data_IF_450086303801
#
_entry.id   IF_450086303801
#
_cell.length_a   1.000
_cell.length_b   1.000
_cell.length_c   1.000
_cell.angle_alpha   90.00
_cell.angle_beta   90.00
_cell.angle_gamma   90.00
#
_symmetry.space_group_name_H-M   'P 1'
#
loop_
_entity.id
_entity.type
_entity.pdbx_description
1 polymer ?
#
# COMPACT_ATOMS: atom_id res chain seq x y z
N UNK A 1 17.28 -12.08 6.73
CA UNK A 1 18.63 -12.63 7.86
C UNK A 1 18.32 -14.49 7.59
N UNK A 2 17.58 -14.45 8.52
CA UNK A 2 16.99 -16.18 8.52
C UNK A 2 16.65 -16.89 7.61
N UNK A 3 16.19 -16.30 6.85
CA UNK A 3 15.64 -17.27 5.31
C UNK A 3 16.95 -17.83 4.51
N UNK A 4 18.17 -16.60 4.31
CA UNK A 4 19.31 -17.01 3.85
C UNK A 4 20.32 -18.36 4.54
N UNK A 5 20.40 -18.26 5.81
CA UNK A 5 21.01 -18.97 6.78
C UNK A 5 20.21 -20.54 7.27
N UNK A 6 18.88 -20.68 7.18
CA UNK A 6 18.20 -21.62 7.24
C UNK A 6 18.12 -22.67 6.18
N UNK A 7 18.93 -23.91 6.24
CA UNK A 7 18.70 -25.15 5.30
C UNK A 7 17.70 -25.75 5.66
N UNK A 8 16.91 -26.53 4.92
CA UNK A 8 16.14 -27.21 4.38
C UNK A 8 15.65 -27.42 2.78
N UNK A 9 15.48 -28.90 3.09
CA UNK A 9 15.16 -29.71 1.80
C UNK A 9 16.03 -29.37 0.47
N UNK A 10 15.55 -29.56 -0.65
CA UNK A 10 16.63 -29.08 -1.75
C UNK A 10 15.36 -28.41 -2.73
N UNK A 11 16.02 -27.05 -3.20
CA UNK A 11 14.91 -26.56 -3.90
C UNK A 11 16.39 -26.07 -5.60
N UNK A 12 15.11 -25.87 -6.43
CA UNK A 12 15.19 -25.98 -8.28
C UNK A 12 16.40 -25.32 -8.75
N UNK A 13 16.39 -23.68 -8.01
CA UNK A 13 17.46 -23.11 -8.71
C UNK A 13 18.89 -22.94 -7.48
N UNK A 14 18.83 -24.35 -6.34
CA UNK A 14 20.41 -24.37 -5.96
C UNK A 14 21.06 -25.58 -6.08
N UNK A 15 22.30 -25.32 -6.41
CA UNK A 15 23.11 -26.20 -7.02
C UNK A 15 24.50 -26.93 -6.16
N UNK A 16 24.31 -26.18 -4.38
CA UNK A 16 25.21 -26.75 -3.91
C UNK A 16 24.90 -28.07 -3.10
N UNK A 17 25.48 -28.65 -2.31
CA UNK A 17 25.53 -30.14 -1.81
C UNK A 17 24.39 -29.39 -0.51
N UNK A 18 24.10 -30.55 -0.10
CA UNK A 18 23.15 -30.65 0.72
C UNK A 18 21.56 -30.03 0.75
N UNK A 19 21.32 -29.62 2.04
CA UNK A 19 19.90 -28.50 2.10
C UNK A 19 19.75 -27.16 1.45
N UNK A 20 19.01 -27.05 1.05
CA UNK A 20 19.12 -25.75 0.44
C UNK A 20 18.64 -24.64 1.61
N UNK A 21 19.57 -23.22 1.44
CA UNK A 21 18.93 -22.36 2.25
C UNK A 21 17.39 -22.05 1.98
N UNK A 22 16.34 -21.85 2.70
CA UNK A 22 15.37 -21.63 2.20
C UNK A 22 14.92 -20.72 1.31
N UNK A 23 15.83 -19.16 0.68
CA UNK A 23 15.71 -18.12 0.26
C UNK A 23 15.39 -18.55 -1.30
N UNK A 24 16.20 -20.11 -1.45
CA UNK A 24 15.75 -20.44 -2.91
C UNK A 24 14.45 -21.12 -3.11
N UNK A 25 13.57 -21.22 -2.26
CA UNK A 25 12.32 -21.75 -2.00
C UNK A 25 11.45 -20.77 -3.20
N UNK A 26 10.87 -21.20 -4.25
CA UNK A 26 9.80 -20.34 -4.57
C UNK A 26 8.82 -19.45 -4.05
N UNK A 27 8.23 -20.16 -2.87
CA UNK A 27 7.60 -19.31 -1.88
C UNK A 27 7.63 -18.75 -1.10
N UNK A 28 9.06 -18.97 -0.49
CA UNK A 28 9.68 -18.34 0.62
C UNK A 28 10.32 -16.95 -0.62
N UNK A 29 10.52 -16.76 -1.46
CA UNK A 29 11.21 -15.93 -2.52
C UNK A 29 9.50 -14.90 -2.81
N UNK A 30 8.75 -15.70 -2.71
CA UNK A 30 7.40 -14.96 -2.71
C UNK A 30 6.73 -14.34 -1.87
N UNK A 31 6.88 -14.91 -0.50
CA UNK A 31 6.51 -13.84 0.86
C UNK A 31 7.69 -12.59 1.31
N UNK A 32 9.02 -13.16 0.66
CA UNK A 32 10.26 -12.06 0.98
C UNK A 32 9.78 -10.47 -0.02
N UNK A 33 9.28 -10.83 -0.85
CA UNK A 33 9.07 -9.95 -2.20
C UNK A 33 8.11 -9.57 -1.82
N UNK A 34 7.32 -9.98 -1.04
CA UNK A 34 5.38 -9.42 -0.77
C UNK A 34 5.72 -8.39 0.13
N UNK A 35 6.53 -9.27 1.30
CA UNK A 35 7.16 -8.44 2.41
C UNK A 35 7.77 -7.15 1.89
N UNK A 36 8.32 -7.32 1.14
CA UNK A 36 9.28 -6.05 0.25
C UNK A 36 8.59 -4.72 -0.06
N UNK A 37 7.93 -5.35 -1.03
CA UNK A 37 6.55 -4.05 -1.93
C UNK A 37 5.94 -3.44 -0.88
N UNK A 38 4.94 -4.61 -0.02
CA UNK A 38 4.29 -3.90 0.78
C UNK A 38 4.86 -2.90 1.63
N UNK A 39 6.11 -2.97 2.00
CA UNK A 39 7.05 -2.05 3.21
C UNK A 39 7.21 -0.63 2.54
N UNK A 40 7.84 -1.28 0.75
CA UNK A 40 7.87 0.08 0.31
C UNK A 40 6.78 0.97 -0.23
N UNK A 41 5.65 0.35 -0.74
CA UNK A 41 4.28 1.29 -1.02
C UNK A 41 4.12 1.89 0.33
N UNK A 42 3.93 1.56 1.95
CA UNK A 42 3.76 1.93 2.90
C UNK A 42 4.92 3.45 3.43
N UNK A 43 5.75 2.98 2.83
CA UNK A 43 7.15 3.90 3.09
C UNK A 43 7.03 4.99 2.22
N UNK A 44 6.52 4.45 0.62
CA UNK A 44 6.23 6.15 -0.47
C UNK A 44 5.13 6.49 -0.23
N UNK A 45 4.08 5.53 0.28
CA UNK A 45 2.85 6.42 0.74
C UNK A 45 3.18 7.29 2.13
N UNK A 46 3.53 7.18 3.13
CA UNK A 46 3.83 8.00 3.97
C UNK A 46 5.13 9.34 3.74
N UNK A 47 5.76 9.29 3.13
CA UNK A 47 6.73 10.67 2.61
C UNK A 47 6.23 11.28 1.64
N UNK A 48 4.88 10.78 0.49
CA UNK A 48 4.29 11.43 -0.36
C UNK A 48 3.27 12.28 0.76
N UNK A 49 2.98 11.87 1.76
CA UNK A 49 2.31 12.45 2.20
C UNK A 49 2.71 13.63 3.48
N UNK A 50 3.81 13.34 4.03
CA UNK A 50 4.36 14.26 4.11
C UNK A 50 5.16 15.29 3.65
N UNK A 51 5.41 15.17 2.19
CA UNK A 51 5.95 16.05 1.35
C UNK A 51 4.75 17.34 0.96
N UNK A 52 3.23 16.32 0.75
CA UNK A 52 1.85 17.03 0.66
C UNK A 52 1.62 18.21 2.20
N UNK A 53 1.66 17.76 3.06
CA UNK A 53 2.18 18.21 4.21
C UNK A 53 2.84 19.65 4.69
N UNK A 54 4.19 19.54 4.17
CA UNK A 54 4.81 20.05 4.26
C UNK A 54 4.87 21.73 3.17
N UNK A 55 4.46 21.33 1.86
CA UNK A 55 3.90 22.30 0.58
C UNK A 55 2.70 22.88 1.25
N UNK A 56 1.72 21.98 1.88
CA UNK A 56 0.55 22.69 2.24
C UNK A 56 0.77 23.94 3.76
N UNK A 57 2.08 23.57 4.16
CA UNK A 57 2.45 24.89 5.03
C UNK A 57 3.41 26.07 4.16
N UNK A 58 4.21 25.50 3.46
CA UNK A 58 4.62 26.99 2.93
C UNK A 58 4.27 27.54 1.98
N UNK A 59 3.36 26.79 0.89
CA UNK A 59 2.70 27.59 -0.62
C UNK A 59 1.69 28.53 0.15
N UNK A 60 1.42 29.05 -0.82
CA UNK A 60 0.04 30.31 -0.55
C UNK A 60 -1.04 30.10 -2.26
N UNK A 61 -1.78 30.90 -1.71
CA UNK A 61 -3.06 30.79 -2.66
C UNK A 61 -3.39 29.55 -3.21
N UNK A 62 -3.98 28.82 -4.49
CA UNK A 62 -4.29 27.79 -4.91
C UNK A 62 -3.48 26.75 -4.67
N UNK A 63 -2.23 27.48 -4.85
CA UNK A 63 -0.91 25.86 -4.29
C UNK A 63 -1.35 25.05 -2.63
N UNK A 64 -1.35 26.29 -1.98
CA UNK A 64 -1.67 25.70 -0.94
C UNK A 64 -3.12 24.97 -0.83
N UNK A 65 -3.92 25.06 -1.15
CA UNK A 65 -5.38 24.39 -1.03
C UNK A 65 -5.45 23.36 -2.19
N UNK A 66 -4.58 22.80 -3.08
CA UNK A 66 -4.41 22.00 -3.57
C UNK A 66 -3.28 20.99 -2.90
N UNK A 67 -2.06 21.33 -1.95
CA UNK A 67 -1.44 20.16 -1.49
C UNK A 67 -2.27 20.06 0.37
N UNK A 68 -2.96 20.68 0.59
CA UNK A 68 -3.65 20.48 1.66
C UNK A 68 -4.66 19.85 1.43
N UNK A 69 -5.01 19.74 0.89
CA UNK A 69 -6.33 18.36 -0.41
C UNK A 69 -5.46 17.35 -0.23
N UNK A 70 -4.59 17.09 -0.86
CA UNK A 70 -3.44 16.39 -1.33
C UNK A 70 -3.23 15.43 0.41
N UNK A 71 -2.80 16.23 1.33
CA UNK A 71 -2.37 15.70 2.48
C UNK A 71 -3.80 15.42 3.35
N UNK A 72 -4.57 15.66 3.08
CA UNK A 72 -6.10 15.57 3.51
C UNK A 72 -6.20 13.86 2.83
N UNK A 73 -6.36 13.94 1.81
CA UNK A 73 -6.08 12.43 1.12
C UNK A 73 -5.32 11.04 1.52
N UNK A 74 -3.86 11.58 1.46
CA UNK A 74 -2.63 10.83 1.62
C UNK A 74 -2.84 10.34 3.10
N UNK A 75 -3.42 11.20 4.21
CA UNK A 75 -3.21 11.07 5.58
C UNK A 75 -3.64 9.60 6.10
N UNK A 76 -5.47 9.41 5.31
CA UNK A 76 -5.53 7.74 6.37
C UNK A 76 -4.56 6.67 5.42
N UNK A 77 -4.16 7.15 3.95
CA UNK A 77 -3.32 5.82 3.36
C UNK A 77 -2.44 5.68 4.20
N UNK A 78 -1.60 6.60 4.28
CA UNK A 78 -0.66 6.77 5.39
C UNK A 78 -0.46 6.04 6.82
N UNK A 79 -1.79 6.48 7.19
CA UNK A 79 -1.95 5.14 8.73
C UNK A 79 -2.86 4.27 8.28
N UNK A 80 -3.86 4.09 7.73
CA UNK A 80 -4.49 2.87 7.69
C UNK A 80 -3.35 1.58 6.66
N UNK A 81 -3.34 2.09 5.69
CA UNK A 81 -2.89 0.99 5.18
C UNK A 81 -1.37 0.98 5.69
N UNK A 82 -0.58 1.53 5.93
CA UNK A 82 0.95 1.00 6.39
C UNK A 82 0.74 0.22 7.51
N UNK A 83 -0.08 0.07 8.37
CA UNK A 83 -0.87 -0.19 10.02
C UNK A 83 -1.26 -1.76 9.67
N UNK A 84 -2.42 -1.92 8.48
CA UNK A 84 -2.23 -3.26 7.77
C UNK A 84 -1.34 -4.08 7.17
N UNK A 85 -0.21 -3.20 6.53
CA UNK A 85 0.88 -3.41 6.40
C UNK A 85 1.55 -4.11 6.76
N UNK A 86 2.05 -3.35 8.11
CA UNK A 86 2.93 -3.93 9.24
C UNK A 86 2.44 -4.90 9.96
N UNK A 87 0.68 -5.64 10.11
CA UNK A 87 0.60 -6.91 10.23
C UNK A 87 0.67 -7.77 9.33
N UNK A 88 0.75 -7.61 8.03
CA UNK A 88 0.68 -8.15 6.90
C UNK A 88 2.05 -8.87 7.17
N UNK A 89 2.81 -7.56 7.05
CA UNK A 89 4.52 -8.29 6.95
C UNK A 89 4.98 -9.11 7.75
N UNK A 90 4.63 -8.53 9.55
CA UNK A 90 5.17 -9.63 10.19
C UNK A 90 4.49 -10.68 10.60
N UNK A 91 3.33 -10.58 9.97
CA UNK A 91 2.57 -12.45 9.90
C UNK A 91 3.72 -13.38 9.01
N UNK A 92 3.43 -12.86 7.73
CA UNK A 92 4.68 -13.33 6.51
C UNK A 92 5.70 -13.76 7.18
N UNK A 93 6.49 -12.60 7.95
CA UNK A 93 7.78 -12.65 9.00
C UNK A 93 7.91 -14.05 9.35
N UNK A 94 6.50 -14.33 10.54
CA UNK A 94 6.31 -15.52 11.19
C UNK A 94 6.42 -16.93 10.28
N UNK A 95 5.88 -16.74 9.11
CA UNK A 95 5.89 -17.82 8.33
C UNK A 95 7.05 -18.53 7.62
N UNK A 96 7.39 -17.56 7.30
CA UNK A 96 8.96 -17.43 6.76
C UNK A 96 10.15 -18.13 7.71
N UNK A 97 9.94 -18.08 9.15
CA UNK A 97 10.65 -18.28 10.44
C UNK A 97 9.77 -19.94 10.52
N UNK A 98 8.74 -20.37 10.30
CA UNK A 98 8.12 -21.23 10.48
C UNK A 98 7.66 -21.45 11.94
N UNK A 99 8.00 -22.60 12.70
CA UNK A 99 7.42 -22.77 13.94
C UNK A 99 8.63 -22.06 14.58
N UNK A 100 9.82 -21.73 14.18
CA UNK A 100 10.91 -21.18 15.25
C UNK A 100 10.02 -19.56 15.51
N UNK A 101 9.25 -19.21 14.24
CA UNK A 101 8.54 -18.19 13.90
C UNK A 101 7.78 -17.56 15.56
N UNK A 102 7.05 -19.03 16.05
CA UNK A 102 6.04 -19.00 17.14
C UNK A 102 7.09 -18.92 18.35
N UNK A 103 8.21 -18.79 18.11
CA UNK A 103 8.93 -19.00 19.52
C UNK A 103 9.59 -17.71 20.00
N UNK A 104 9.34 -17.03 21.19
CA UNK A 104 9.57 -15.60 21.41
C UNK A 104 11.65 -15.46 21.58
N UNK A 105 12.18 -16.69 21.34
CA UNK A 105 13.52 -16.40 21.03
C UNK A 105 13.90 -15.95 20.05
N UNK A 106 13.29 -16.05 18.96
CA UNK A 106 13.26 -15.48 17.80
C UNK A 106 13.29 -14.14 17.56
N UNK A 107 12.43 -12.84 18.36
CA UNK A 107 12.02 -12.20 18.68
C UNK A 107 10.89 -11.93 17.11
N UNK A 108 10.84 -13.23 16.21
CA UNK A 108 8.91 -12.52 15.03
C UNK A 108 8.18 -12.67 15.62
N UNK A 109 7.78 -13.21 17.01
CA UNK A 109 6.31 -12.97 17.47
C UNK A 109 6.23 -11.73 18.71
N UNK A 110 6.97 -10.85 18.61
CA UNK A 110 7.06 -9.97 19.24
C UNK A 110 6.90 -8.80 17.70
N UNK A 111 7.48 -8.99 17.02
CA UNK A 111 7.02 -7.48 15.96
C UNK A 111 6.06 -7.81 15.84
N UNK A 112 5.15 -8.94 15.78
CA UNK A 112 3.65 -9.16 15.15
C UNK A 112 2.29 -8.64 16.47
N UNK A 113 3.29 -8.80 18.03
CA UNK A 113 2.47 -8.49 18.92
C UNK A 113 2.14 -6.88 18.88
N UNK A 114 3.65 -6.36 18.45
CA UNK A 114 3.61 -4.97 18.62
C UNK A 114 3.25 -4.22 17.63
N UNK A 115 3.28 -4.91 16.41
CA UNK A 115 2.39 -4.43 14.70
C UNK A 115 0.97 -4.07 15.39
N UNK A 116 0.67 -4.65 16.17
CA UNK A 116 -1.12 -5.19 16.18
C UNK A 116 -1.77 -4.42 16.39
N UNK A 117 -1.22 -3.06 17.44
CA UNK A 117 -1.95 -2.23 18.17
C UNK A 117 -2.37 -1.13 17.09
N UNK A 118 -1.47 -1.05 16.09
CA UNK A 118 -1.09 0.27 15.26
C UNK A 118 -2.86 0.44 14.05
N UNK A 119 -3.17 -0.91 14.33
CA UNK A 119 -4.53 -0.92 13.26
C UNK A 119 -5.75 -0.45 14.19
N UNK A 120 -5.57 -0.38 15.22
CA UNK A 120 -6.21 0.05 16.65
C UNK A 120 -6.42 1.52 16.64
N UNK A 121 -6.11 1.89 17.51
CA UNK A 121 -5.09 3.20 17.96
C UNK A 121 -5.40 4.67 16.99
N UNK A 122 -5.32 5.31 17.72
CA UNK A 122 -5.37 7.05 16.80
C UNK A 122 -6.70 7.21 15.51
N UNK A 123 -7.73 6.17 15.77
CA UNK A 123 -8.67 5.68 14.91
C UNK A 123 -8.53 4.65 14.56
N UNK A 124 -9.25 3.34 14.11
CA UNK A 124 -9.02 2.00 13.84
C UNK A 124 -9.89 2.50 12.24
N UNK A 125 -8.62 1.55 11.54
CA UNK A 125 -8.66 1.40 9.90
C UNK A 125 -9.86 1.25 9.75
N UNK A 126 -10.92 0.94 9.91
CA UNK A 126 -12.26 1.01 9.56
C UNK A 126 -12.59 2.39 9.46
N UNK A 127 -12.29 3.50 10.51
CA UNK A 127 -12.64 4.59 11.06
C UNK A 127 -12.15 5.35 9.62
N UNK A 128 -10.59 5.07 9.90
CA UNK A 128 -9.98 5.77 8.64
C UNK A 128 -10.72 5.72 6.90
N UNK A 129 -10.75 4.55 6.75
CA UNK A 129 -11.36 4.15 5.49
C UNK A 129 -12.66 5.05 5.58
N UNK A 130 -13.32 4.99 6.55
CA UNK A 130 -14.81 5.95 6.29
C UNK A 130 -14.78 7.27 6.12
N UNK A 131 -13.35 7.82 6.83
CA UNK A 131 -12.85 9.12 6.56
C UNK A 131 -12.56 9.06 5.12
N UNK A 132 -11.76 8.08 4.74
CA UNK A 132 -11.48 8.71 3.31
C UNK A 132 -12.67 8.89 2.24
N UNK A 133 -13.64 7.95 2.48
CA UNK A 133 -14.54 7.79 1.53
C UNK A 133 -15.50 8.81 1.77
N UNK A 134 -15.79 9.33 3.12
CA UNK A 134 -17.08 10.38 3.80
C UNK A 134 -16.61 11.69 3.36
N UNK A 135 -15.60 12.07 3.53
CA UNK A 135 -14.42 13.30 3.89
C UNK A 135 -13.76 13.85 3.06
N UNK A 136 -12.93 12.69 2.56
CA UNK A 136 -11.71 13.22 1.73
C UNK A 136 -12.01 13.14 0.31
N UNK A 137 -13.04 12.10 -0.30
CA UNK A 137 -13.22 11.55 -1.30
C UNK A 137 -14.08 12.94 -2.24
N UNK A 138 -14.71 13.73 -1.48
CA UNK A 138 -16.03 14.96 -1.72
C UNK A 138 -14.46 16.15 -2.07
N UNK A 139 -13.55 16.49 -1.14
CA UNK A 139 -12.65 17.33 -1.39
C UNK A 139 -12.72 17.98 -2.54
N UNK A 140 -12.34 19.46 -2.83
CA UNK A 140 -12.32 19.74 -4.52
C UNK A 140 -13.60 19.44 -4.98
N UNK A 141 -14.84 19.33 -4.40
CA UNK A 141 -15.91 19.13 -5.01
C UNK A 141 -16.47 17.34 -5.89
N UNK A 142 -14.89 16.91 -5.04
CA UNK A 142 -14.77 15.62 -5.99
C UNK A 142 -14.00 15.14 -6.68
N UNK A 143 -12.89 16.43 -7.49
CA UNK A 143 -12.44 16.66 -8.42
C UNK A 143 -11.15 16.21 -8.08
N UNK A 144 -10.66 16.52 -6.85
CA UNK A 144 -8.93 16.42 -6.12
C UNK A 144 -8.62 15.21 -6.18
N UNK A 145 -9.52 13.76 -6.26
CA UNK A 145 -8.97 12.17 -6.67
C UNK A 145 -8.98 12.28 -7.58
N UNK A 146 -9.91 12.62 -8.63
CA UNK A 146 -9.56 12.23 -10.20
C UNK A 146 -8.24 13.30 -10.96
N UNK A 147 -7.13 14.38 -10.51
CA UNK A 147 -6.21 15.39 -10.64
C UNK A 147 -5.36 14.13 -10.02
N UNK A 148 -5.73 14.00 -8.68
CA UNK A 148 -4.75 12.42 -7.91
C UNK A 148 -4.25 11.04 -9.06
N UNK A 149 -5.72 10.80 -9.82
CA UNK A 149 -5.12 9.74 -10.37
C UNK A 149 -5.14 9.70 -11.73
N UNK A 150 -4.73 11.05 -12.40
CA UNK A 150 -4.31 11.66 -13.48
C UNK A 150 -2.95 12.18 -13.53
N UNK A 151 -2.53 12.01 -12.53
CA UNK A 151 -1.08 12.43 -11.84
C UNK A 151 -0.11 10.94 -11.82
N UNK A 152 -1.05 9.76 -11.45
CA UNK A 152 -0.37 8.51 -11.32
C UNK A 152 -0.51 7.56 -12.92
N UNK A 153 -1.15 8.02 -13.37
CA UNK A 153 -1.02 7.73 -14.87
C UNK A 153 -0.74 8.52 -15.88
N UNK A 154 -0.05 9.54 -15.38
CA UNK A 154 1.08 9.84 -15.90
C UNK A 154 2.29 9.63 -16.07
N UNK A 155 2.86 8.86 -14.38
CA UNK A 155 3.65 7.63 -13.97
C UNK A 155 3.65 6.56 -15.30
N UNK A 156 2.23 6.10 -15.16
CA UNK A 156 1.97 4.91 -15.67
C UNK A 156 2.63 4.82 -17.49
N UNK A 157 2.77 6.20 -18.24
CA UNK A 157 3.09 6.57 -19.60
C UNK A 157 4.42 6.68 -19.35
N UNK A 158 5.07 7.48 -17.94
CA UNK A 158 6.57 7.46 -18.63
C UNK A 158 6.82 6.09 -18.33
N UNK A 159 6.36 5.24 -17.50
CA UNK A 159 7.06 3.85 -17.36
C UNK A 159 6.73 2.94 -19.29
N UNK A 160 5.66 3.51 -19.68
CA UNK A 160 5.30 2.68 -20.98
C UNK A 160 6.15 3.81 -22.17
N UNK A 161 6.91 5.16 -22.28
CA UNK A 161 7.50 5.52 -23.28
C UNK A 161 9.00 5.24 -22.82
N UNK A 162 9.22 5.18 -21.38
CA UNK A 162 10.89 5.07 -21.06
C UNK A 162 12.14 4.02 -21.42
N UNK A 163 11.07 2.80 -22.79
CA UNK A 163 11.63 1.53 -23.20
C UNK A 163 12.91 1.26 -22.62
N UNK A 164 12.73 0.94 -21.40
CA UNK A 164 13.54 0.23 -20.39
C UNK A 164 12.82 -1.04 -20.31
N UNK A 165 14.15 -1.83 -20.32
CA UNK A 165 12.89 -3.43 -20.75
C UNK A 165 12.98 -3.80 -19.36
N UNK A 166 13.40 -3.36 -18.48
CA UNK A 166 13.51 -4.09 -16.94
C UNK A 166 11.94 -3.37 -16.45
N UNK A 167 11.57 -2.80 -16.68
CA UNK A 167 9.63 -2.56 -16.54
C UNK A 167 8.66 -3.14 -17.20
N UNK A 168 9.37 -4.18 -18.14
CA UNK A 168 8.29 -5.24 -18.84
C UNK A 168 6.76 -4.88 -18.60
N UNK A 169 6.43 -5.51 -18.08
CA UNK A 169 4.80 -5.19 -18.28
C UNK A 169 3.94 -4.47 -17.20
N UNK A 170 5.21 -3.61 -16.52
CA UNK A 170 4.40 -2.62 -15.14
C UNK A 170 3.81 -1.60 -16.07
N UNK A 171 3.70 -1.27 -16.66
CA UNK A 171 2.91 -0.24 -17.57
C UNK A 171 1.39 0.01 -17.97
N UNK A 172 1.33 -1.63 -18.23
CA UNK A 172 0.14 -2.56 -18.28
C UNK A 172 -0.59 -2.75 -16.97
N UNK A 173 0.06 -3.10 -15.97
CA UNK A 173 -0.56 -3.58 -14.10
C UNK A 173 -0.82 -2.40 -13.85
N UNK A 174 -0.14 -1.38 -14.45
CA UNK A 174 -0.86 0.23 -13.44
C UNK A 174 -1.93 0.88 -14.05
N UNK A 175 -1.53 0.89 -15.44
CA UNK A 175 -3.21 1.32 -16.21
C UNK A 175 -4.55 0.51 -15.66
N UNK A 176 -4.19 -0.82 -15.75
CA UNK A 176 -5.59 -1.42 -15.10
C UNK A 176 -5.83 -1.20 -13.89
N UNK A 177 -4.91 -1.17 -12.73
CA UNK A 177 -5.17 -1.00 -11.43
C UNK A 177 -5.35 0.54 -11.26
N UNK A 178 -5.15 1.40 -11.94
CA UNK A 178 -5.36 3.02 -11.88
C UNK A 178 -6.86 3.28 -12.81
N UNK A 179 -7.24 2.44 -13.68
CA UNK A 179 -8.62 2.39 -14.52
C UNK A 179 -9.73 2.13 -13.41
N UNK A 180 -9.07 0.54 -12.66
CA UNK A 180 -10.02 -0.02 -11.55
C UNK A 180 -10.14 0.77 -10.68
N UNK A 181 -8.99 1.76 -9.73
CA UNK A 181 -9.44 2.74 -9.07
C UNK A 181 -10.06 3.83 -9.64
N UNK A 182 -10.30 4.73 -10.90
CA UNK A 182 -11.10 5.41 -11.28
C UNK A 182 -12.08 5.16 -10.91
N UNK A 183 -12.70 3.98 -11.76
CA UNK A 183 -14.01 3.12 -11.65
C UNK A 183 -14.84 3.31 -10.19
N UNK A 184 -14.32 2.40 -9.06
CA UNK A 184 -14.90 2.39 -7.81
C UNK A 184 -14.32 3.82 -7.35
N UNK A 185 -14.05 4.76 -7.51
CA UNK A 185 -13.96 6.42 -6.85
C UNK A 185 -15.25 7.07 -7.54
N UNK A 186 -15.51 7.00 -8.86
CA UNK A 186 -16.63 7.40 -9.70
C UNK A 186 -17.73 6.66 -8.71
N UNK A 187 -18.13 5.39 -8.82
CA UNK A 187 -19.21 4.85 -8.13
C UNK A 187 -19.19 5.18 -6.66
N UNK A 188 -18.28 5.10 -5.88
CA UNK A 188 -18.69 5.60 -4.28
C UNK A 188 -18.67 6.85 -4.46
N UNK A 189 -18.42 8.00 -5.30
CA UNK A 189 -19.43 9.21 -5.46
C UNK A 189 -20.40 9.26 -5.70
N UNK A 190 -21.03 8.41 -6.94
CA UNK A 190 -22.37 8.24 -6.71
C UNK A 190 -22.98 7.92 -6.08
N UNK A 191 -22.71 7.05 -4.95
CA UNK A 191 -23.33 6.29 -3.92
C UNK A 191 -23.88 7.63 -2.95
N UNK A 192 -22.30 8.37 -2.54
CA UNK A 192 -22.83 9.65 -1.91
C UNK A 192 -23.60 10.79 -2.29
N UNK A 193 -23.40 10.92 -3.54
CA UNK A 193 -24.49 11.86 -4.47
C UNK A 193 -25.96 11.54 -4.06
N UNK A 194 -26.10 9.87 -4.41
CA UNK A 194 -27.48 9.74 -4.70
C UNK A 194 -28.07 9.30 -2.64
N UNK A 195 -27.37 9.85 -1.83
CA UNK A 195 -27.60 9.95 -0.58
C UNK A 195 -27.55 8.64 0.09
N UNK A 196 -26.80 7.18 -0.55
CA UNK A 196 -26.97 6.00 -0.29
C UNK A 196 -25.49 5.67 0.45
N UNK A 197 -25.29 6.77 1.70
CA UNK A 197 -24.04 6.32 2.18
C UNK A 197 -23.81 5.00 3.22
N UNK A 198 -24.71 4.41 3.23
CA UNK A 198 -24.37 3.03 4.03
C UNK A 198 -23.84 2.48 2.74
N UNK A 199 -23.98 2.24 1.79
CA UNK A 199 -23.65 1.64 0.63
C UNK A 199 -22.44 2.00 0.36
N UNK A 200 -21.52 3.41 0.10
CA UNK A 200 -20.68 3.87 -0.30
C UNK A 200 -19.63 3.55 0.85
N UNK A 201 -20.04 3.25 2.37
CA UNK A 201 -19.26 3.26 3.71
C UNK A 201 -19.23 1.86 3.43
N UNK A 202 -20.19 0.53 2.62
CA UNK A 202 -19.52 -1.04 3.02
C UNK A 202 -18.63 -1.05 1.67
N UNK A 203 -17.66 -0.09 1.28
CA UNK A 203 -16.86 -0.27 0.08
C UNK A 203 -15.31 0.54 0.93
N UNK A 204 -15.47 0.85 1.97
CA UNK A 204 -14.98 2.01 1.92
C UNK A 204 -13.24 1.41 2.78
N UNK A 205 -12.80 0.40 3.48
CA UNK A 205 -11.88 -0.48 3.72
C UNK A 205 -11.39 -1.19 2.71
N UNK A 206 -11.94 -1.75 1.55
CA UNK A 206 -11.09 -2.16 0.21
C UNK A 206 -10.83 -1.01 -0.75
N UNK A 207 -11.59 -0.04 -0.58
CA UNK A 207 -11.38 0.92 -1.82
C UNK A 207 -10.18 1.79 -1.08
N UNK A 208 -9.83 1.88 0.42
CA UNK A 208 -8.80 2.66 0.75
C UNK A 208 -7.56 1.65 0.41
N UNK A 209 -7.76 0.60 0.59
CA UNK A 209 -6.35 -0.46 0.05
C UNK A 209 -6.52 -0.56 -1.63
N UNK A 210 -7.20 -0.55 -2.23
CA UNK A 210 -7.01 -0.40 -3.93
C UNK A 210 -6.69 0.76 -3.57
N UNK A 211 -7.06 2.13 -3.43
CA UNK A 211 -5.83 2.97 -4.10
C UNK A 211 -4.85 2.81 -3.52
N UNK A 212 -4.19 2.74 -2.27
CA UNK A 212 -3.33 2.52 -1.88
C UNK A 212 -2.13 1.60 -2.62
N UNK A 213 -2.58 0.65 -2.97
CA UNK A 213 -1.84 -0.49 -4.03
C UNK A 213 -1.57 0.25 -5.16
N UNK A 214 -2.48 0.96 -5.82
CA UNK A 214 -2.36 1.47 -6.63
C UNK A 214 -1.30 2.78 -7.48
N UNK A 215 -1.68 3.90 -5.77
CA UNK A 215 -0.47 4.67 -5.74
C UNK A 215 0.60 4.49 -5.96
N UNK A 216 0.92 2.96 -4.59
CA UNK A 216 2.02 2.13 -4.57
C UNK A 216 2.81 1.96 -5.88
N UNK A 217 2.19 1.12 -6.76
CA UNK A 217 2.28 1.11 -7.82
C UNK A 217 3.39 2.27 -8.52
N UNK A 218 2.70 3.13 -8.61
CA UNK A 218 3.38 4.08 -9.34
C UNK A 218 4.71 4.84 -8.95
N UNK A 219 4.81 4.51 -7.39
CA UNK A 219 5.67 5.44 -6.61
C UNK A 219 6.80 4.66 -6.75
N UNK A 220 6.94 3.35 -7.11
CA UNK A 220 8.05 1.96 -7.08
C UNK A 220 8.57 2.14 -8.42
#
# INVERSE_FOLDING_TARGET
>A
AYANDRQQGKAVSYDGNGMAPIVHHPDVQRNLLTMKALTQIARAISYSCAHAIDHARVSVGDEAIHWQERANLLTPLAKAFSTDVGVEVASLGLQVHGGMGYIEETGAAALYRDARIAPIYEGTNGIQAIDLVARKLPLGGGEHVHGYIAELKAVANQVRTSNIPGFGRTADGLDQALDDLSQATRFLQGLLADSRSDAALAGATPYLRLISLAAGGAYL
#
